data_IF_838061063236
#
_entry.id   IF_838061063236
#
_cell.length_a   1.000
_cell.length_b   1.000
_cell.length_c   1.000
_cell.angle_alpha   90.00
_cell.angle_beta   90.00
_cell.angle_gamma   90.00
#
_symmetry.space_group_name_H-M   'P 1'
#
loop_
_entity.id
_entity.type
_entity.pdbx_description
1 polymer ?
#
# COMPACT_ATOMS: atom_id res chain seq x y z
N UNK A 1 -12.85 -9.95 40.75
CA UNK A 1 -13.93 -10.10 39.97
C UNK A 1 -14.69 -8.84 39.73
N UNK A 2 -14.60 -7.55 40.49
CA UNK A 2 -15.09 -6.41 40.45
C UNK A 2 -14.47 -5.65 39.23
N UNK A 3 -13.03 -5.58 38.72
CA UNK A 3 -12.11 -5.41 38.00
C UNK A 3 -12.85 -5.80 36.79
N UNK A 4 -13.08 -7.05 36.48
CA UNK A 4 -13.41 -7.79 35.01
C UNK A 4 -14.91 -7.06 34.43
N UNK A 5 -15.86 -7.02 35.35
CA UNK A 5 -17.35 -6.13 34.97
C UNK A 5 -17.05 -4.78 34.69
N UNK A 6 -16.17 -3.83 35.48
CA UNK A 6 -15.93 -3.04 34.95
C UNK A 6 -14.65 -2.38 33.80
N UNK A 7 -14.14 -3.34 33.45
CA UNK A 7 -13.27 -3.48 31.76
C UNK A 7 -14.30 -3.91 30.86
N UNK A 8 -15.12 -4.76 31.17
CA UNK A 8 -16.23 -5.07 30.30
C UNK A 8 -17.14 -3.77 29.62
N UNK A 9 -17.45 -3.33 30.69
CA UNK A 9 -18.71 -2.00 30.83
C UNK A 9 -17.51 -1.05 30.03
N UNK A 10 -16.73 -0.89 30.37
CA UNK A 10 -15.96 0.38 29.90
C UNK A 10 -15.50 0.45 27.63
N UNK A 11 -15.23 -1.25 27.69
CA UNK A 11 -15.52 -1.76 26.34
C UNK A 11 -16.95 -1.31 25.68
N UNK A 12 -17.96 -1.95 26.32
CA UNK A 12 -18.79 -1.61 25.84
C UNK A 12 -19.07 0.11 25.58
N UNK A 13 -19.04 0.88 26.39
CA UNK A 13 -19.06 2.40 26.25
C UNK A 13 -18.37 3.01 25.17
N UNK A 14 -17.35 2.57 25.15
CA UNK A 14 -16.20 2.61 24.14
C UNK A 14 -16.80 2.44 22.43
N UNK A 15 -17.23 0.76 22.24
CA UNK A 15 -17.80 0.75 21.45
C UNK A 15 -19.40 1.61 20.62
N UNK A 16 -19.96 1.64 22.20
CA UNK A 16 -21.41 2.55 21.87
C UNK A 16 -21.39 3.89 21.45
N UNK A 17 -20.14 4.56 21.46
CA UNK A 17 -19.90 5.97 20.99
C UNK A 17 -18.98 5.44 19.59
N UNK A 18 -18.19 4.71 19.92
CA UNK A 18 -17.54 4.50 18.11
C UNK A 18 -18.97 4.64 17.05
N UNK A 19 -20.24 3.66 17.16
CA UNK A 19 -21.01 3.75 16.27
C UNK A 19 -21.80 4.74 16.31
N UNK A 20 -21.87 6.55 17.45
CA UNK A 20 -22.91 7.00 17.31
C UNK A 20 -24.43 6.90 18.00
N UNK A 21 -23.80 5.96 19.08
CA UNK A 21 -25.55 5.45 19.25
C UNK A 21 -25.86 6.08 20.50
N UNK A 22 -26.45 6.33 20.98
CA UNK A 22 -26.89 6.90 22.48
C UNK A 22 -27.53 6.14 23.43
N UNK A 23 -27.36 5.83 24.81
CA UNK A 23 -27.84 4.71 25.73
C UNK A 23 -29.47 4.40 25.48
N UNK A 24 -29.80 5.45 25.31
CA UNK A 24 -31.46 5.25 24.92
C UNK A 24 -31.84 4.38 23.43
N UNK A 25 -31.50 4.70 22.47
CA UNK A 25 -30.95 4.22 21.19
C UNK A 25 -30.63 2.71 21.50
N UNK A 26 -29.52 2.20 21.92
CA UNK A 26 -28.74 1.40 22.23
C UNK A 26 -29.45 -0.08 23.54
N UNK A 27 -30.62 0.81 24.04
CA UNK A 27 -31.23 -0.04 25.45
C UNK A 27 -32.53 -0.32 24.20
N UNK A 28 -33.23 0.58 23.36
CA UNK A 28 -33.74 0.02 22.09
C UNK A 28 -33.63 -1.01 21.91
N UNK A 29 -32.04 -1.19 20.85
CA UNK A 29 -32.12 -2.27 20.34
C UNK A 29 -31.49 -3.60 21.01
N UNK A 30 -31.26 -3.36 22.24
CA UNK A 30 -31.16 -4.62 23.26
C UNK A 30 -32.25 -5.22 23.73
N UNK A 31 -33.48 -4.63 23.48
CA UNK A 31 -34.56 -4.66 24.28
C UNK A 31 -34.85 -4.78 26.03
N UNK A 32 -33.83 -3.71 26.56
CA UNK A 32 -33.38 -3.32 27.89
C UNK A 32 -34.09 -1.81 27.99
N UNK A 33 -33.64 -1.72 29.36
CA UNK A 33 -34.01 0.08 29.84
C UNK A 33 -32.64 0.66 29.85
N UNK A 34 -32.97 1.79 29.71
CA UNK A 34 -31.74 2.90 29.47
C UNK A 34 -30.64 2.79 30.85
N UNK A 35 -31.70 2.74 31.84
CA UNK A 35 -31.03 2.35 33.18
C UNK A 35 -30.49 1.18 33.32
N UNK A 36 -30.58 0.23 33.14
CA UNK A 36 -29.91 -0.87 32.45
C UNK A 36 -28.42 -0.97 31.76
N UNK A 37 -28.77 -0.07 30.47
CA UNK A 37 -27.52 0.07 29.68
C UNK A 37 -26.81 1.14 30.48
N UNK A 38 -26.99 2.17 31.64
CA UNK A 38 -26.01 2.79 32.41
C UNK A 38 -25.60 1.95 33.48
N UNK A 39 -25.63 0.88 33.92
CA UNK A 39 -25.15 0.19 34.89
C UNK A 39 -24.16 -1.28 34.42
N UNK A 40 -24.79 -1.66 33.31
CA UNK A 40 -24.09 -2.16 32.01
C UNK A 40 -21.99 -1.68 32.22
N UNK A 41 -22.61 -0.49 31.42
CA UNK A 41 -21.48 0.13 31.28
C UNK A 41 -20.16 0.97 32.32
N UNK A 42 -20.71 1.46 33.85
CA UNK A 42 -20.20 1.67 34.89
C UNK A 42 -19.98 -0.05 35.31
N UNK A 43 -20.05 -1.20 34.87
CA UNK A 43 -19.75 -2.67 35.38
C UNK A 43 -20.55 -3.15 37.02
N UNK A 44 -21.37 -2.09 36.71
CA UNK A 44 -22.85 -2.08 38.20
C UNK A 44 -23.78 -3.41 37.50
N UNK A 45 -23.45 -4.35 36.47
CA UNK A 45 -24.71 -5.35 36.63
C UNK A 45 -23.95 -6.46 36.32
N UNK A 46 -24.01 -7.83 36.26
CA UNK A 46 -23.96 -8.90 36.08
C UNK A 46 -24.32 -9.08 35.18
N UNK A 47 -23.48 -9.74 34.22
CA UNK A 47 -23.81 -10.24 32.24
C UNK A 47 -23.94 -11.87 32.23
N UNK A 48 -24.31 -12.51 31.92
CA UNK A 48 -24.39 -13.93 31.39
C UNK A 48 -23.73 -13.69 29.93
N UNK A 49 -23.25 -15.01 29.39
CA UNK A 49 -22.61 -15.40 28.37
C UNK A 49 -23.70 -14.84 27.31
N UNK A 50 -24.82 -15.30 27.15
CA UNK A 50 -26.08 -15.03 26.85
C UNK A 50 -26.26 -12.97 26.08
N UNK A 51 -26.02 -12.32 27.50
CA UNK A 51 -26.22 -11.09 27.67
C UNK A 51 -25.28 -10.82 26.69
N UNK A 52 -23.62 -11.09 27.11
CA UNK A 52 -22.64 -10.50 26.44
C UNK A 52 -22.85 -10.61 24.53
N UNK A 53 -23.33 -12.15 23.78
CA UNK A 53 -23.20 -12.43 23.07
C UNK A 53 -24.63 -11.08 22.44
N UNK A 54 -25.58 -11.23 22.96
CA UNK A 54 -26.60 -10.45 22.43
C UNK A 54 -26.37 -9.02 22.26
N UNK A 55 -25.10 -8.37 23.37
CA UNK A 55 -24.39 -7.00 23.26
C UNK A 55 -23.76 -7.08 21.59
N UNK A 56 -22.85 -8.01 22.01
CA UNK A 56 -22.10 -8.04 21.03
C UNK A 56 -22.36 -7.88 19.31
N UNK A 57 -23.67 -8.67 19.07
CA UNK A 57 -24.25 -8.45 17.63
C UNK A 57 -25.40 -7.37 17.77
N UNK A 58 -25.91 -6.15 18.75
CA UNK A 58 -25.98 -5.17 18.40
C UNK A 58 -25.29 -4.29 17.96
N UNK A 59 -23.86 -4.84 19.10
CA UNK A 59 -22.71 -3.22 18.81
C UNK A 59 -22.16 -3.99 17.54
N UNK A 60 -22.13 -5.30 16.56
CA UNK A 60 -21.86 -5.80 15.45
C UNK A 60 -20.15 -5.81 15.68
N UNK A 61 -20.11 -6.13 16.98
CA UNK A 61 -18.32 -6.24 17.51
C UNK A 61 -18.14 -7.40 18.47
N UNK A 62 -17.11 -8.40 18.34
CA UNK A 62 -16.88 -9.15 19.05
C UNK A 62 -17.00 -8.71 20.50
N UNK A 63 -17.90 -8.99 21.78
CA UNK A 63 -16.95 -8.71 22.80
C UNK A 63 -16.36 -10.03 24.02
N UNK A 64 -17.04 -11.41 23.42
CA UNK A 64 -16.83 -12.34 23.79
C UNK A 64 -16.18 -13.01 22.85
N UNK A 65 -15.47 -13.57 22.22
CA UNK A 65 -14.51 -14.76 21.85
C UNK A 65 -14.88 -16.71 22.19
N UNK A 66 -15.06 -17.03 22.35
CA UNK A 66 -15.37 -18.52 22.72
C UNK A 66 -14.68 -19.37 21.71
N UNK A 67 -14.16 -18.63 20.75
CA UNK A 67 -12.90 -18.95 19.92
C UNK A 67 -13.07 -18.26 18.22
N UNK A 68 -12.00 -17.79 18.19
CA UNK A 68 -12.14 -16.89 17.11
C UNK A 68 -11.23 -15.53 17.09
N UNK A 69 -10.75 -15.49 18.25
CA UNK A 69 -9.83 -13.67 18.50
C UNK A 69 -8.14 -14.19 18.54
N UNK A 70 -7.29 -13.60 18.03
CA UNK A 70 -5.68 -13.14 18.16
C UNK A 70 -5.22 -14.13 18.34
N UNK A 71 -4.20 -14.68 17.75
CA UNK A 71 -3.45 -16.22 17.65
C UNK A 71 -2.77 -15.57 18.66
N UNK A 72 -2.85 -15.57 20.23
CA UNK A 72 -0.82 -15.37 20.65
C UNK A 72 -0.51 -16.30 20.61
N UNK A 73 0.83 -16.47 19.82
CA UNK A 73 1.33 -16.90 20.16
C UNK A 73 2.50 -16.89 21.29
N UNK A 74 2.42 -18.47 22.04
CA UNK A 74 3.55 -18.16 23.47
C UNK A 74 4.61 -19.12 22.89
N UNK A 75 5.98 -18.55 22.98
CA UNK A 75 7.29 -18.97 22.70
C UNK A 75 8.19 -19.41 23.75
N UNK A 76 8.40 -20.51 24.14
CA UNK A 76 9.14 -21.08 25.17
C UNK A 76 10.77 -21.37 24.44
N UNK A 77 11.43 -20.95 25.40
CA UNK A 77 13.10 -20.31 25.38
C UNK A 77 13.33 -21.85 24.86
N UNK A 78 14.98 -21.60 24.43
CA UNK A 78 15.67 -22.74 24.99
C UNK A 78 15.44 -24.04 23.86
N UNK A 79 15.15 -23.85 22.85
CA UNK A 79 15.06 -24.67 21.70
C UNK A 79 15.87 -24.27 20.70
N UNK A 80 16.96 -25.22 20.09
CA UNK A 80 18.15 -25.07 19.22
C UNK A 80 16.81 -25.49 17.85
N UNK A 81 16.92 -24.61 16.58
CA UNK A 81 16.29 -24.80 15.74
C UNK A 81 17.55 -25.32 14.71
N UNK A 82 16.80 -26.45 13.74
CA UNK A 82 17.54 -27.16 12.96
C UNK A 82 16.50 -27.49 11.61
N UNK A 83 16.75 -27.20 10.93
CA UNK A 83 16.29 -27.71 9.59
C UNK A 83 16.52 -26.49 8.07
N UNK A 84 15.35 -26.75 7.14
CA UNK A 84 15.65 -25.92 6.12
C UNK A 84 13.80 -25.55 6.37
N UNK A 85 13.82 -24.14 5.42
CA UNK A 85 13.12 -23.57 5.19
C UNK A 85 12.29 -22.87 3.98
N UNK A 86 11.54 -23.19 2.81
CA UNK A 86 11.31 -22.36 1.20
C UNK A 86 10.97 -20.66 1.68
N UNK A 87 11.54 -20.11 1.33
CA UNK A 87 11.42 -18.61 1.42
C UNK A 87 10.36 -17.88 0.77
N UNK A 88 9.09 -17.29 1.31
CA UNK A 88 8.28 -16.68 0.29
C UNK A 88 8.98 -15.60 -0.29
N UNK A 89 8.29 -15.27 -1.58
CA UNK A 89 8.81 -14.23 -2.71
C UNK A 89 8.65 -13.04 -2.18
N UNK A 90 9.31 -12.03 -3.20
CA UNK A 90 9.27 -10.49 -2.50
C UNK A 90 8.31 -9.90 -2.71
N UNK A 91 7.61 -9.47 -1.97
CA UNK A 91 6.50 -8.86 -1.85
C UNK A 91 6.88 -7.06 -2.43
N UNK A 92 8.11 -6.59 -2.11
CA UNK A 92 8.50 -5.23 -2.14
C UNK A 92 9.05 -4.95 -3.67
N UNK A 93 9.80 -5.95 -3.82
CA UNK A 93 10.00 -6.36 -5.86
C UNK A 93 8.84 -6.26 -6.74
N UNK A 94 7.93 -7.44 -5.91
CA UNK A 94 6.78 -7.54 -7.00
C UNK A 94 6.08 -5.91 -7.21
N UNK A 95 5.57 -5.50 -5.92
CA UNK A 95 5.02 -4.09 -6.46
C UNK A 95 6.01 -2.86 -7.32
N UNK A 96 7.52 -3.33 -6.86
CA UNK A 96 8.16 -2.07 -8.14
C UNK A 96 7.68 -2.29 -9.55
N UNK A 97 7.56 -4.05 -9.70
CA UNK A 97 8.14 -4.76 -11.01
C UNK A 97 6.56 -4.01 -11.34
N UNK A 98 5.44 -4.61 -11.11
CA UNK A 98 3.73 -4.21 -11.41
C UNK A 98 3.36 -2.50 -11.94
N UNK A 99 4.64 -1.87 -11.14
CA UNK A 99 4.23 -0.46 -11.53
C UNK A 99 5.02 0.05 -12.70
N UNK A 100 6.79 -0.85 -12.73
CA UNK A 100 7.59 -0.45 -14.58
C UNK A 100 7.06 -1.34 -14.96
N UNK A 101 6.18 -2.23 -14.81
CA UNK A 101 5.40 -3.29 -16.52
C UNK A 101 4.30 -2.14 -16.97
N UNK A 102 4.35 -1.18 -16.66
CA UNK A 102 3.45 0.04 -17.42
C UNK A 102 4.60 0.76 -18.49
N UNK A 103 6.24 0.48 -18.24
CA UNK A 103 7.27 1.05 -19.38
C UNK A 103 7.30 0.08 -20.33
N UNK A 104 6.72 -1.53 -20.22
CA UNK A 104 7.41 -1.96 -21.56
C UNK A 104 5.75 -2.51 -22.29
N UNK A 105 6.47 -2.04 -23.52
CA UNK A 105 5.52 -2.35 -24.95
C UNK A 105 4.82 -3.37 -25.39
N UNK A 106 5.46 -4.15 -25.08
CA UNK A 106 5.08 -5.94 -24.63
C UNK A 106 4.72 -6.46 -24.23
N UNK A 107 4.69 -7.80 -23.98
CA UNK A 107 4.26 -8.58 -23.28
C UNK A 107 5.12 -8.82 -21.72
N UNK A 108 4.93 -8.43 -20.14
CA UNK A 108 5.53 -8.54 -19.34
C UNK A 108 4.98 -9.99 -18.64
N UNK A 109 5.74 -10.99 -18.39
CA UNK A 109 5.48 -12.43 -17.79
C UNK A 109 6.48 -12.03 -16.22
N UNK A 110 5.49 -11.80 -15.09
CA UNK A 110 6.06 -11.99 -13.57
C UNK A 110 5.81 -13.15 -13.56
N UNK A 111 7.24 -13.79 -12.71
CA UNK A 111 7.14 -15.29 -12.26
C UNK A 111 7.32 -14.86 -10.47
N UNK A 112 6.73 -16.01 -10.15
CA UNK A 112 6.69 -16.19 -8.34
C UNK A 112 6.28 -15.29 -7.72
N UNK A 113 5.21 -14.30 -8.03
CA UNK A 113 4.57 -13.35 -7.60
C UNK A 113 3.64 -13.71 -6.21
N UNK A 114 3.73 -13.08 -5.21
CA UNK A 114 2.79 -13.14 -4.24
C UNK A 114 1.46 -12.74 -3.95
N UNK A 115 0.57 -13.91 -4.07
CA UNK A 115 -0.86 -13.10 -3.97
C UNK A 115 -1.26 -12.68 -2.37
N UNK A 116 -0.97 -11.52 -2.38
CA UNK A 116 -1.10 -11.03 -0.64
C UNK A 116 -2.15 -9.37 -1.39
N UNK A 117 -2.91 -8.99 -0.12
CA UNK A 117 -3.42 -7.86 -0.70
C UNK A 117 -2.92 -6.92 -1.36
N UNK A 118 -1.97 -6.30 -1.05
CA UNK A 118 -1.23 -5.28 -1.89
C UNK A 118 -0.63 -5.53 -3.25
N UNK A 119 -0.65 -6.39 -3.62
CA UNK A 119 -0.36 -6.62 -4.76
C UNK A 119 -1.84 -6.67 -5.83
N UNK A 120 -2.36 -7.56 -5.03
CA UNK A 120 -3.99 -7.36 -5.51
C UNK A 120 -4.63 -5.98 -5.90
N UNK A 121 -4.34 -5.24 -4.53
CA UNK A 121 -4.36 -3.90 -5.05
C UNK A 121 -4.31 -2.55 -6.11
N UNK A 122 -2.61 -3.54 -6.09
CA UNK A 122 -2.22 -2.56 -7.20
C UNK A 122 -2.43 -3.12 -8.69
N UNK A 123 -2.99 -4.72 -8.49
CA UNK A 123 -3.52 -5.43 -10.15
C UNK A 123 -4.86 -4.32 -10.15
N UNK A 124 -5.62 -4.13 -8.90
CA UNK A 124 -7.05 -3.79 -9.54
C UNK A 124 -6.51 -2.34 -10.08
N UNK A 125 -5.73 -1.25 -9.42
CA UNK A 125 -5.85 0.03 -10.27
C UNK A 125 -4.96 -0.18 -11.28
N UNK A 126 -3.96 -1.19 -12.00
CA UNK A 126 -3.53 -0.60 -13.23
C UNK A 126 -4.52 -1.20 -14.15
N UNK A 127 -5.88 -2.78 -13.84
CA UNK A 127 -6.56 -3.28 -14.55
C UNK A 127 -7.45 -1.98 -14.84
N UNK A 128 -8.33 -0.60 -14.20
CA UNK A 128 -8.57 0.12 -13.48
C UNK A 128 -8.69 1.30 -14.97
N UNK A 129 -7.02 1.47 -15.19
CA UNK A 129 -6.95 2.45 -16.37
C UNK A 129 -6.22 1.77 -17.78
N UNK A 130 -6.59 0.32 -17.63
CA UNK A 130 -7.13 -0.74 -18.80
C UNK A 130 -5.60 -1.77 -19.26
N UNK A 131 -4.83 -1.47 -17.91
CA UNK A 131 -4.03 -2.35 -18.61
C UNK A 131 -4.68 -4.17 -17.80
N UNK A 132 -4.10 -5.11 -19.52
CA UNK A 132 -4.55 -6.21 -19.36
C UNK A 132 -3.79 -6.86 -18.36
N UNK A 133 -4.07 -7.77 -17.09
CA UNK A 133 -3.50 -8.64 -16.29
C UNK A 133 -4.12 -10.10 -16.21
N UNK A 134 -3.55 -10.66 -15.67
CA UNK A 134 -4.32 -11.90 -16.13
C UNK A 134 -3.36 -12.78 -15.14
N UNK A 135 -3.67 -13.49 -13.91
CA UNK A 135 -2.91 -14.69 -13.63
C UNK A 135 -2.57 -15.94 -14.48
N UNK A 136 -1.63 -16.67 -15.25
CA UNK A 136 -1.42 -17.56 -16.16
C UNK A 136 -1.04 -18.74 -15.01
N UNK A 137 -0.74 -18.64 -13.97
CA UNK A 137 -0.97 -19.74 -12.84
C UNK A 137 -1.34 -19.00 -11.21
N UNK A 138 -0.57 -20.35 -10.14
CA UNK A 138 -0.84 -19.66 -9.10
C UNK A 138 0.37 -18.92 -8.52
N UNK A 139 1.03 -18.62 -9.16
CA UNK A 139 2.38 -18.22 -9.25
C UNK A 139 2.89 -16.72 -10.60
N UNK A 140 2.02 -17.23 -11.28
CA UNK A 140 2.69 -16.39 -12.44
C UNK A 140 1.34 -15.29 -12.97
N UNK A 141 2.17 -14.18 -13.65
CA UNK A 141 1.08 -13.09 -13.85
C UNK A 141 1.47 -12.52 -14.90
N UNK A 142 0.61 -11.91 -15.91
CA UNK A 142 0.75 -11.46 -17.16
C UNK A 142 0.34 -10.21 -17.64
N UNK A 143 1.18 -9.48 -17.94
CA UNK A 143 0.36 -7.84 -18.04
C UNK A 143 0.98 -7.60 -19.63
N UNK A 144 0.24 -6.81 -20.31
CA UNK A 144 -0.01 -5.87 -20.86
C UNK A 144 -0.49 -4.88 -20.97
N UNK A 145 0.13 -3.93 -21.50
CA UNK A 145 -0.61 -2.37 -21.46
C UNK A 145 -1.04 -2.13 -23.05
N UNK A 146 -2.13 -1.93 -22.87
CA UNK A 146 -2.59 -1.21 -23.65
C UNK A 146 -2.17 0.07 -24.74
N UNK A 147 -1.86 0.57 -25.86
CA UNK A 147 -1.32 1.27 -26.59
C UNK A 147 -1.79 2.94 -26.02
N UNK A 148 -3.52 2.99 -25.75
CA UNK A 148 -3.66 3.95 -24.57
C UNK A 148 -4.21 3.69 -23.11
N UNK A 149 -3.98 4.72 -22.07
CA UNK A 149 -4.43 4.12 -20.64
C UNK A 149 -5.65 5.16 -20.60
N UNK A 150 -5.87 4.79 -19.45
CA UNK A 150 -7.23 5.87 -18.96
C UNK A 150 -7.23 6.25 -17.89
N UNK A 151 -6.60 7.37 -17.02
CA UNK A 151 -6.15 7.63 -15.66
C UNK A 151 -7.27 7.74 -15.41
N UNK A 152 -8.41 8.69 -15.32
CA UNK A 152 -9.15 9.19 -14.83
C UNK A 152 -10.54 8.03 -14.20
N UNK A 153 -10.36 6.91 -14.78
CA UNK A 153 -11.08 5.51 -14.06
C UNK A 153 -10.28 4.63 -13.36
N UNK A 154 -9.08 5.47 -12.53
CA UNK A 154 -8.28 5.33 -11.73
C UNK A 154 -9.23 4.09 -10.34
N UNK A 155 -9.11 3.02 -10.05
CA UNK A 155 -9.75 2.68 -8.93
C UNK A 155 -9.59 2.78 -7.42
N UNK A 156 -10.52 4.01 -6.99
CA UNK A 156 -9.67 5.22 -6.10
C UNK A 156 -10.16 4.21 -4.24
N UNK A 157 -11.01 3.33 -4.49
CA UNK A 157 -10.92 2.63 -3.37
C UNK A 157 -9.88 1.58 -3.34
N UNK A 158 -9.22 1.03 -4.20
CA UNK A 158 -8.05 -0.24 -4.37
C UNK A 158 -6.71 1.20 -4.27
N UNK A 159 -6.52 1.78 -4.61
CA UNK A 159 -5.60 3.03 -4.83
C UNK A 159 -5.54 3.73 -3.54
N UNK A 160 -6.80 4.18 -2.51
CA UNK A 160 -6.73 4.63 -1.23
C UNK A 160 -6.31 3.38 0.02
N UNK A 161 -6.44 2.26 -0.78
CA UNK A 161 -5.83 1.28 0.39
C UNK A 161 -4.23 0.43 0.74
N UNK A 162 -3.73 1.18 -0.66
CA UNK A 162 -1.97 1.01 -1.10
C UNK A 162 -1.16 2.46 -0.66
N UNK A 163 -0.35 2.03 -0.14
CA UNK A 163 0.59 3.71 -0.06
C UNK A 163 1.39 3.58 -1.74
N UNK A 164 1.67 2.30 -2.02
CA UNK A 164 2.82 1.96 -3.17
C UNK A 164 2.01 2.65 -4.84
N UNK A 165 0.54 3.21 -4.28
CA UNK A 165 -0.09 3.96 -5.77
C UNK A 165 1.21 5.39 -6.00
N UNK A 166 1.77 5.62 -5.53
CA UNK A 166 2.59 6.91 -5.75
C UNK A 166 3.63 6.47 -6.58
N UNK A 167 4.11 5.38 -6.76
CA UNK A 167 4.78 4.46 -7.70
C UNK A 167 4.38 4.69 -9.25
N UNK A 168 3.22 4.77 -9.47
CA UNK A 168 2.72 4.78 -10.69
C UNK A 168 2.69 5.82 -11.15
N UNK A 169 3.38 7.23 -10.18
CA UNK A 169 3.95 8.25 -11.38
C UNK A 169 5.18 8.34 -12.38
N UNK A 170 5.85 7.81 -11.86
CA UNK A 170 7.25 7.16 -12.49
C UNK A 170 6.95 7.09 -13.81
N UNK A 171 6.15 6.13 -14.01
CA UNK A 171 6.28 5.37 -15.07
C UNK A 171 4.98 6.35 -16.37
N UNK A 172 4.12 6.84 -15.44
CA UNK A 172 2.69 7.36 -16.41
C UNK A 172 2.95 8.61 -16.63
N UNK A 173 4.22 9.48 -15.80
CA UNK A 173 4.67 10.72 -16.33
C UNK A 173 5.23 10.78 -17.81
N UNK A 174 5.76 9.11 -18.14
CA UNK A 174 6.66 8.85 -19.39
C UNK A 174 5.45 8.69 -20.54
N UNK A 175 4.14 8.43 -20.30
CA UNK A 175 2.98 8.14 -21.12
C UNK A 175 1.96 9.74 -21.54
N UNK A 176 1.73 10.09 -20.33
CA UNK A 176 0.60 11.23 -19.86
C UNK A 176 1.02 12.66 -19.50
N UNK A 177 0.41 13.70 -19.94
CA UNK A 177 0.94 15.16 -19.56
C UNK A 177 0.15 15.45 -18.36
N UNK A 178 -1.24 15.20 -18.73
CA UNK A 178 -1.80 15.20 -16.85
C UNK A 178 -2.54 13.73 -16.62
N UNK A 179 -2.80 13.88 -15.33
CA UNK A 179 -3.77 12.70 -14.67
C UNK A 179 -3.27 12.99 -13.27
N UNK A 180 -4.42 12.19 -12.53
CA UNK A 180 -4.64 12.67 -11.01
C UNK A 180 -4.37 11.30 -10.55
N UNK A 181 -3.59 10.60 -9.52
CA UNK A 181 -3.67 9.63 -8.52
C UNK A 181 -4.16 9.75 -7.04
N UNK A 182 -4.77 9.14 -6.77
CA UNK A 182 -5.67 9.29 -5.43
C UNK A 182 -4.62 8.89 -4.23
N UNK A 183 -4.98 10.35 -2.82
CA UNK A 183 -4.66 9.89 -1.90
C UNK A 183 -4.40 8.69 -1.67
N UNK A 184 -2.77 8.46 -1.02
CA UNK A 184 -2.62 6.60 -0.53
C UNK A 184 -3.79 7.38 0.87
N UNK A 185 -4.53 6.37 1.68
CA UNK A 185 -5.50 6.80 2.68
C UNK A 185 -4.34 6.20 3.95
N UNK A 186 -5.05 6.41 5.43
CA UNK A 186 -4.16 6.65 6.16
C UNK A 186 -3.31 4.97 7.09
N UNK A 187 -1.90 5.35 6.95
CA UNK A 187 -0.90 4.51 7.69
C UNK A 187 -1.01 4.97 9.46
N UNK A 188 -1.48 4.32 10.36
CA UNK A 188 -0.70 4.84 11.44
C UNK A 188 0.46 5.04 12.31
N UNK A 189 1.38 4.07 11.26
CA UNK A 189 2.91 3.78 11.20
C UNK A 189 3.30 5.23 10.87
N UNK A 190 3.25 5.92 11.46
CA UNK A 190 3.96 7.24 10.86
C UNK A 190 3.73 7.92 9.76
N UNK A 191 3.68 9.40 9.72
CA UNK A 191 3.48 10.37 8.87
C UNK A 191 4.74 10.28 7.92
N UNK A 192 4.90 9.23 7.37
CA UNK A 192 6.28 8.89 5.78
C UNK A 192 5.47 10.25 5.10
N UNK A 193 6.08 10.84 4.41
CA UNK A 193 5.89 12.36 3.29
C UNK A 193 5.84 11.32 2.28
N UNK A 194 5.16 11.77 1.32
CA UNK A 194 5.16 11.45 0.07
C UNK A 194 6.26 12.46 -0.61
N UNK A 195 7.24 13.94 0.06
CA UNK A 195 7.95 14.49 -0.37
C UNK A 195 9.10 13.84 -1.00
N UNK A 196 9.82 13.09 -1.02
CA UNK A 196 11.06 12.26 -1.70
C UNK A 196 10.35 12.02 -2.93
N UNK A 197 8.88 11.29 -3.20
CA UNK A 197 8.91 10.72 -4.66
C UNK A 197 8.27 12.62 -5.30
N UNK A 198 7.85 13.87 -4.96
CA UNK A 198 7.66 14.73 -5.30
C UNK A 198 8.57 15.52 -6.03
N UNK A 199 10.11 15.92 -5.15
CA UNK A 199 10.95 15.74 -5.10
C UNK A 199 12.19 15.19 -6.11
N UNK A 200 12.06 14.06 -6.16
CA UNK A 200 13.03 13.35 -7.08
C UNK A 200 12.13 13.34 -8.66
N UNK A 201 11.02 13.58 -8.66
CA UNK A 201 10.61 13.47 -10.06
C UNK A 201 9.81 14.99 -10.67
N UNK A 202 10.19 16.11 -9.87
CA UNK A 202 9.88 17.53 -10.49
C UNK A 202 11.41 17.45 -11.16
N UNK A 203 12.38 17.27 -10.67
CA UNK A 203 13.91 17.03 -11.48
C UNK A 203 13.65 16.47 -13.01
N UNK A 204 12.62 15.34 -13.51
CA UNK A 204 11.96 15.20 -14.67
C UNK A 204 11.00 15.78 -15.05
N UNK A 205 10.62 17.02 -14.34
CA UNK A 205 9.49 18.18 -15.14
C UNK A 205 8.18 17.66 -14.50
N UNK A 206 7.72 16.69 -13.72
CA UNK A 206 6.59 16.66 -13.25
C UNK A 206 6.16 17.22 -12.13
N UNK A 207 5.13 18.27 -12.38
CA UNK A 207 4.70 19.28 -11.14
C UNK A 207 3.49 18.64 -10.33
N UNK A 208 3.54 18.23 -9.18
CA UNK A 208 2.31 17.67 -8.19
C UNK A 208 2.44 18.86 -7.13
N UNK A 209 0.71 18.70 -7.78
CA UNK A 209 -0.03 19.43 -6.45
C UNK A 209 -1.55 18.83 -5.94
N UNK A 210 -1.29 19.03 -4.52
CA UNK A 210 -2.19 18.53 -3.45
C UNK A 210 -3.53 18.94 -3.70
N UNK A 211 -4.61 18.51 -4.06
CA UNK A 211 -5.69 18.69 -3.97
C UNK A 211 -7.02 18.06 -3.23
N UNK A 212 -8.23 18.18 -2.91
CA UNK A 212 -8.82 17.45 -1.92
C UNK A 212 -9.02 16.09 -2.36
N UNK A 213 -8.65 15.07 -1.40
CA UNK A 213 -8.41 13.42 -2.08
C UNK A 213 -7.37 13.36 -3.64
N UNK A 214 -6.67 13.71 -3.97
CA UNK A 214 -5.84 13.38 -4.70
C UNK A 214 -4.72 14.30 -5.03
N UNK A 215 -3.67 13.66 -5.67
CA UNK A 215 -2.51 15.08 -6.04
C UNK A 215 -3.08 14.70 -7.80
N UNK A 216 -2.86 16.00 -8.11
CA UNK A 216 -2.99 16.56 -9.97
C UNK A 216 -1.28 16.58 -10.42
N UNK A 217 -1.32 15.98 -11.18
CA UNK A 217 0.41 15.29 -12.10
C UNK A 217 0.20 16.20 -13.60
N UNK A 218 0.86 17.17 -13.49
CA UNK A 218 1.15 17.99 -14.77
C UNK A 218 2.51 17.79 -14.95
N UNK A 219 2.90 17.10 -16.45
CA UNK A 219 4.05 17.04 -16.74
C UNK A 219 4.73 17.56 -18.11
N UNK A 220 5.90 18.15 -17.91
CA UNK A 220 6.84 19.14 -19.16
C UNK A 220 7.98 18.16 -19.01
N UNK A 221 8.34 17.31 -19.59
CA UNK A 221 9.31 16.24 -19.40
C UNK A 221 10.11 16.77 -19.68
N UNK A 222 11.59 16.76 -19.32
CA UNK A 222 12.55 17.35 -19.37
C UNK A 222 14.10 16.42 -18.85
N UNK A 223 14.75 16.28 -19.62
CA UNK A 223 15.89 15.37 -19.39
C UNK A 223 16.30 16.53 -17.79
N UNK A 224 16.77 16.20 -16.48
CA UNK A 224 17.75 16.77 -15.85
C UNK A 224 18.82 17.07 -16.45
N UNK A 225 19.12 18.43 -15.98
CA UNK A 225 20.84 19.00 -16.17
C UNK A 225 21.72 18.36 -15.29
N UNK A 226 21.51 18.25 -14.19
CA UNK A 226 22.51 17.86 -12.83
C UNK A 226 22.08 16.59 -12.31
N UNK A 227 22.99 16.32 -11.43
CA UNK A 227 22.60 14.72 -10.76
C UNK A 227 21.19 14.87 -9.99
N UNK A 228 20.63 14.04 -10.15
CA UNK A 228 19.37 13.69 -8.88
C UNK A 228 19.39 13.58 -7.72
N UNK A 229 19.74 14.35 -6.83
CA UNK A 229 20.34 13.85 -5.15
C UNK A 229 18.74 13.73 -5.10
N UNK A 230 18.26 12.26 -4.08
CA UNK A 230 17.37 11.94 -3.71
C UNK A 230 17.38 12.59 -2.32
N UNK A 231 16.08 13.29 -2.08
CA UNK A 231 15.86 13.78 -0.45
C UNK A 231 16.32 12.94 0.70
N UNK A 232 16.02 11.92 0.58
CA UNK A 232 16.45 10.60 1.47
C UNK A 232 16.83 9.39 0.79
N UNK A 233 17.37 8.59 1.17
CA UNK A 233 17.66 7.23 0.46
C UNK A 233 16.07 5.88 0.83
N UNK A 234 15.34 6.50 -0.03
CA UNK A 234 14.22 5.68 0.44
C UNK A 234 14.12 4.91 -1.19
N UNK A 235 13.46 3.66 -0.62
CA UNK A 235 12.97 2.49 -1.85
C UNK A 235 12.33 2.94 -2.69
N UNK A 236 11.48 3.45 -2.59
CA UNK A 236 10.49 3.65 -3.25
C UNK A 236 9.98 4.97 -4.12
N UNK A 237 11.08 5.87 -3.80
CA UNK A 237 11.18 7.43 -4.39
C UNK A 237 12.47 6.74 -5.05
N UNK A 238 13.31 6.18 -4.82
CA UNK A 238 14.46 5.76 -5.63
C UNK A 238 13.96 5.02 -7.04
N UNK A 239 13.02 4.20 -6.85
CA UNK A 239 12.54 3.11 -7.86
C UNK A 239 11.67 4.19 -8.61
N UNK A 240 11.01 5.02 -8.37
CA UNK A 240 9.81 5.98 -9.13
C UNK A 240 11.32 6.87 -9.80
N UNK A 241 12.25 7.39 -9.51
CA UNK A 241 13.17 8.08 -10.24
C UNK A 241 14.10 7.27 -11.22
N UNK A 242 14.09 6.25 -10.82
CA UNK A 242 14.72 4.92 -11.69
C UNK A 242 13.67 4.78 -12.95
N UNK A 243 12.41 4.51 -12.65
CA UNK A 243 11.46 4.95 -13.37
C UNK A 243 11.14 5.68 -14.24
N UNK A 244 11.48 7.35 -14.16
CA UNK A 244 11.02 8.41 -14.92
C UNK A 244 12.34 8.23 -15.89
N UNK A 245 13.34 8.38 -14.79
CA UNK A 245 14.40 8.07 -16.15
C UNK A 245 14.83 7.07 -17.12
N UNK A 246 14.00 5.84 -16.97
CA UNK A 246 14.30 4.80 -18.05
C UNK A 246 13.47 5.20 -19.11
N UNK A 247 12.88 6.08 -19.18
CA UNK A 247 12.02 6.58 -20.66
C UNK A 247 12.79 8.27 -21.83
N UNK A 248 13.37 8.69 -20.83
CA UNK A 248 14.77 10.20 -21.40
C UNK A 248 15.84 9.37 -22.32
N UNK A 249 15.64 9.84 -23.52
CA UNK A 249 16.85 9.69 -24.08
C UNK A 249 18.22 10.63 -23.48
N UNK A 250 19.02 10.08 -23.23
CA UNK A 250 20.13 10.59 -22.44
C UNK A 250 20.70 10.03 -21.09
N UNK A 251 21.85 10.85 -20.11
CA UNK A 251 22.56 10.08 -19.12
C UNK A 251 21.54 10.87 -17.94
N UNK A 252 21.00 9.94 -17.06
CA UNK A 252 20.90 10.64 -15.38
C UNK A 252 21.21 10.06 -14.74
N UNK A 253 22.52 10.62 -13.18
CA UNK A 253 22.56 10.27 -13.03
C UNK A 253 21.26 10.56 -11.40
N UNK A 254 21.78 9.95 -10.64
CA UNK A 254 20.69 9.24 -9.59
C UNK A 254 21.41 9.16 -7.97
N UNK A 255 21.86 10.28 -7.17
CA UNK A 255 22.17 10.30 -6.10
C UNK A 255 21.96 10.33 -4.43
N UNK A 256 22.24 9.72 -3.59
CA UNK A 256 22.05 9.11 -2.50
C UNK A 256 20.63 7.92 -2.97
N UNK A 257 20.78 6.85 -3.92
CA UNK A 257 19.88 5.98 -4.44
C UNK A 257 19.86 4.86 -3.05
N UNK A 258 18.61 4.22 -3.41
CA UNK A 258 19.15 3.25 -1.54
C UNK A 258 19.97 1.59 -2.90
N UNK A 259 20.18 1.13 -2.15
CA UNK A 259 21.26 -0.02 -2.72
C UNK A 259 20.33 -1.57 -2.18
N UNK A 260 19.10 -1.04 -1.83
CA UNK A 260 18.08 -2.35 -1.27
C UNK A 260 18.02 -3.36 -2.34
N UNK A 261 17.15 -4.76 -2.36
CA UNK A 261 17.35 -5.60 -3.29
C UNK A 261 16.36 -5.05 -3.83
N UNK A 262 14.85 -4.70 -4.26
CA UNK A 262 13.97 -4.16 -4.84
C UNK A 262 14.38 -3.42 -5.38
N UNK A 263 14.81 -2.36 -5.47
CA UNK A 263 15.62 -1.27 -6.22
C UNK A 263 16.20 -1.92 -7.13
N UNK A 264 17.13 -2.64 -6.89
CA UNK A 264 18.05 -3.85 -7.92
C UNK A 264 17.49 -4.73 -8.64
N UNK A 265 16.57 -5.47 -8.18
CA UNK A 265 15.48 -6.10 -8.98
C UNK A 265 14.62 -5.28 -10.33
N UNK A 266 14.25 -4.21 -9.88
CA UNK A 266 13.99 -2.86 -10.75
C UNK A 266 14.99 -2.58 -12.33
N UNK A 267 15.94 -2.27 -11.34
CA UNK A 267 16.93 -2.20 -12.43
C UNK A 267 17.22 -3.43 -13.44
N UNK A 268 17.29 -4.44 -12.92
CA UNK A 268 17.61 -5.73 -13.82
C UNK A 268 16.59 -5.76 -14.41
N UNK A 269 15.26 -5.85 -13.89
CA UNK A 269 13.92 -5.39 -14.98
C UNK A 269 14.05 -4.41 -15.93
N UNK A 270 14.34 -3.56 -15.65
CA UNK A 270 14.58 -2.51 -16.57
C UNK A 270 16.15 -2.71 -17.68
N UNK A 271 16.89 -3.41 -17.03
CA UNK A 271 17.90 -3.67 -18.47
C UNK A 271 17.31 -4.67 -19.60
N UNK A 272 16.38 -5.83 -19.44
CA UNK A 272 15.66 -6.73 -19.89
C UNK A 272 14.83 -6.10 -21.31
N UNK A 273 14.39 -4.51 -20.50
CA UNK A 273 13.60 -3.74 -21.55
C UNK A 273 14.58 -2.96 -22.24
N UNK A 274 15.86 -2.81 -21.86
CA UNK A 274 16.87 -2.06 -22.97
C UNK A 274 17.54 -1.06 -22.18
N UNK A 275 17.27 -0.62 -21.38
CA UNK A 275 17.35 0.36 -20.61
C UNK A 275 19.19 0.04 -19.60
N UNK A 276 20.13 0.93 -19.80
CA UNK A 276 21.42 0.85 -19.78
C UNK A 276 21.44 1.59 -18.65
N UNK A 277 21.57 0.56 -17.24
CA UNK A 277 21.99 0.77 -15.62
C UNK A 277 23.30 0.56 -15.08
N UNK A 278 24.08 1.72 -14.64
CA UNK A 278 25.06 1.03 -13.77
C UNK A 278 25.01 1.63 -12.42
N UNK A 279 25.86 1.08 -11.95
CA UNK A 279 25.88 1.12 -10.54
C UNK A 279 24.98 0.75 -9.68
N UNK A 280 24.37 -0.46 -9.97
CA UNK A 280 23.05 -0.87 -9.25
C UNK A 280 23.99 -1.75 -8.01
N UNK A 281 22.80 -2.09 -6.41
CA UNK A 281 23.32 -2.05 -5.63
C UNK A 281 23.94 -0.92 -4.85
N UNK A 282 24.59 -0.09 -5.31
CA UNK A 282 25.12 1.48 -4.56
C UNK A 282 24.61 2.36 -4.86
N UNK A 283 24.83 3.71 -3.92
CA UNK A 283 24.01 5.12 -3.65
C UNK A 283 24.20 5.88 -4.63
N UNK A 284 24.62 5.63 -6.38
CA UNK A 284 24.83 6.77 -7.40
C UNK A 284 24.59 5.70 -8.32
N UNK A 285 23.40 5.76 -9.17
CA UNK A 285 23.42 5.14 -10.58
C UNK A 285 23.61 5.97 -11.64
N UNK A 286 23.53 5.36 -12.39
CA UNK A 286 24.09 5.84 -14.06
C UNK A 286 22.98 5.26 -15.06
N UNK A 287 21.82 5.96 -15.43
CA UNK A 287 20.84 5.21 -16.50
C UNK A 287 20.96 6.19 -17.58
N UNK A 288 20.70 5.51 -18.31
CA UNK A 288 20.59 5.75 -19.75
C UNK A 288 19.30 5.38 -20.34
N UNK A 289 18.56 5.92 -20.48
CA UNK A 289 16.96 5.74 -20.88
C UNK A 289 16.75 5.35 -22.50
N UNK A 290 15.59 5.02 -22.61
CA UNK A 290 15.04 4.49 -24.18
C UNK A 290 14.12 4.77 -24.48
N UNK A 291 13.60 5.55 -25.67
CA UNK A 291 12.38 6.11 -25.91
C UNK A 291 11.30 4.72 -26.29
#
# INVERSE_FOLDING_TARGET
MPETNQKIGRLIYQIRQERGLTQAAFAKKLGTSQSAVNRIEHGKQNLTLDTLGHISDVLDKQIISLSGGAINLRVEGGHQLKGEIELKTSKNATVALLSAALLNKGVTRLKQVPRIEEVNRIIEVLASIGVNIRWTSETELEIKVPAKLDPEKINKESARKTRSIIMAVGPLMNELNEFRIPYAGGCELGRRTVLPHIYALEEFGAKITAHKGHYNVEVKRSLPAQPVVLYESSDTATENAIMAAARFEGETVIKLASANYMVQDLCFFLQKLGVRIEGIGSSTLHIRGQR
#
